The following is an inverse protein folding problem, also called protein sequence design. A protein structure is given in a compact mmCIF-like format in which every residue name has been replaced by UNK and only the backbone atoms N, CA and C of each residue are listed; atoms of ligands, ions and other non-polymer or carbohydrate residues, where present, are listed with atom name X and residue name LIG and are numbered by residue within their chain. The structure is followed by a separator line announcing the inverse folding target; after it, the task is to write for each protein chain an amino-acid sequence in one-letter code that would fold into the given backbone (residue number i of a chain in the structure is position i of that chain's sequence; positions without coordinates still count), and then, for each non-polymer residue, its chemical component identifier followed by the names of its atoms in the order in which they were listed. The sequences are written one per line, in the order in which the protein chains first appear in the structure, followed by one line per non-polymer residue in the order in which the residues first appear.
data_IF_003793360822
#
_entry.id   IF_003793360822
#
_cell.length_a   1.000
_cell.length_b   1.000
_cell.length_c   1.000
_cell.angle_alpha   90.00
_cell.angle_beta   90.00
_cell.angle_gamma   90.00
#
_symmetry.space_group_name_H-M   'P 1'
#
loop_
_entity.id
_entity.type
_entity.pdbx_description
1 polymer ?
#
# COMPACT_ATOMS: atom_id res chain seq x y z
N UNK A 1 16.60 24.77 14.72
CA UNK A 1 16.37 24.17 13.21
C UNK A 1 15.21 23.88 12.66
N UNK A 2 14.49 25.14 12.43
CA UNK A 2 13.00 24.71 11.21
C UNK A 2 13.12 23.61 10.91
N UNK A 3 12.11 22.66 10.96
CA UNK A 3 11.65 21.58 10.42
C UNK A 3 10.69 22.22 9.73
N UNK A 4 10.61 22.61 8.54
CA UNK A 4 9.40 22.95 8.00
C UNK A 4 8.64 21.48 7.71
N UNK A 5 7.94 21.19 8.50
CA UNK A 5 6.44 20.23 8.33
C UNK A 5 5.75 20.34 7.23
N UNK A 6 6.21 19.80 6.16
CA UNK A 6 5.40 19.54 4.54
C UNK A 6 4.26 19.13 5.18
N UNK A 7 3.23 19.90 4.76
CA UNK A 7 1.98 19.87 4.70
C UNK A 7 1.31 19.70 3.61
N UNK A 8 0.20 19.09 2.83
CA UNK A 8 -0.50 19.12 2.05
C UNK A 8 -1.60 20.45 1.83
N UNK A 9 -1.26 21.60 0.91
CA UNK A 9 -2.62 22.69 1.02
C UNK A 9 -4.01 22.08 1.01
N UNK A 10 -4.54 20.59 0.89
CA UNK A 10 -5.04 20.18 0.71
C UNK A 10 -5.13 18.69 1.17
N UNK A 11 -5.91 17.95 2.52
CA UNK A 11 -5.66 16.55 2.64
C UNK A 11 -6.73 15.73 1.75
N UNK A 12 -6.00 14.27 0.96
CA UNK A 12 -6.80 13.22 0.39
C UNK A 12 -7.24 13.02 1.87
N UNK A 13 -8.18 11.72 1.55
CA UNK A 13 -8.99 10.63 2.15
C UNK A 13 -8.90 9.55 1.80
N UNK A 14 -8.15 8.67 2.32
CA UNK A 14 -8.40 7.55 2.17
C UNK A 14 -9.24 6.63 2.98
N UNK A 15 -10.49 5.78 2.78
CA UNK A 15 -11.18 4.75 3.25
C UNK A 15 -10.56 3.68 3.44
N UNK A 16 -9.98 3.30 2.13
CA UNK A 16 -9.76 1.63 1.98
C UNK A 16 -8.23 1.58 1.29
N UNK A 17 -7.71 0.97 1.87
CA UNK A 17 -6.05 0.41 0.65
C UNK A 17 -5.67 -1.13 0.77
N UNK A 18 -5.21 -1.19 -0.39
CA UNK A 18 -4.84 -2.75 -0.32
C UNK A 18 -3.07 -2.47 -0.10
N UNK A 19 -2.19 -3.47 -0.05
CA UNK A 19 -0.78 -3.66 0.15
C UNK A 19 -0.63 -5.19 -0.91
N UNK A 20 0.73 -4.96 -1.47
CA UNK A 20 0.96 -5.84 -2.45
C UNK A 20 2.54 -5.91 -2.47
N UNK A 21 3.11 -6.75 -2.46
CA UNK A 21 4.41 -7.43 -2.15
C UNK A 21 5.20 -8.08 -3.45
N UNK A 22 5.58 -7.67 -4.15
CA UNK A 22 7.21 -8.38 -5.10
C UNK A 22 8.05 -8.57 -4.50
N UNK A 23 8.07 -8.46 -3.13
CA UNK A 23 9.71 -8.78 -2.31
C UNK A 23 9.32 -10.36 -2.24
N UNK A 24 10.84 -11.07 -1.66
CA UNK A 24 10.93 -12.46 -1.48
C UNK A 24 10.52 -12.43 -0.02
N UNK A 25 9.48 -14.07 -0.39
CA UNK A 25 8.75 -13.82 0.64
C UNK A 25 9.47 -14.23 2.39
N UNK A 26 11.18 -14.08 2.10
CA UNK A 26 11.79 -14.18 3.85
C UNK A 26 12.01 -12.36 4.29
N UNK A 27 11.60 -11.52 3.27
CA UNK A 27 11.96 -9.91 3.26
C UNK A 27 10.10 -9.82 3.92
N UNK A 28 9.07 -10.48 3.37
CA UNK A 28 7.81 -9.89 4.24
C UNK A 28 7.17 -9.69 5.81
N UNK A 29 7.79 -10.09 6.68
CA UNK A 29 8.15 -9.53 7.53
C UNK A 29 8.48 -8.16 7.72
N UNK A 30 9.08 -7.46 7.41
CA UNK A 30 9.65 -5.52 7.01
C UNK A 30 8.09 -5.39 6.47
N UNK A 31 7.39 -5.91 5.45
CA UNK A 31 6.11 -5.40 4.71
C UNK A 31 5.10 -4.82 6.35
N UNK A 32 5.32 -5.51 7.14
CA UNK A 32 3.83 -4.97 8.07
C UNK A 32 4.48 -3.92 9.00
N UNK A 33 5.35 -3.99 9.37
CA UNK A 33 6.32 -2.51 9.74
C UNK A 33 5.90 -1.09 8.73
N UNK A 34 6.81 -1.76 7.22
CA UNK A 34 6.54 -0.84 6.11
C UNK A 34 5.00 0.05 6.08
N UNK A 35 4.37 -0.60 6.04
CA UNK A 35 2.80 0.00 6.10
C UNK A 35 2.52 0.48 7.35
N UNK A 36 3.27 0.16 8.61
CA UNK A 36 2.77 0.89 9.96
C UNK A 36 3.27 2.66 9.54
N UNK A 37 5.01 2.46 9.05
CA UNK A 37 5.39 3.63 9.27
C UNK A 37 4.73 4.82 8.32
N UNK A 38 4.38 3.94 6.59
CA UNK A 38 3.22 4.96 5.76
C UNK A 38 2.08 5.41 6.22
N UNK A 39 1.12 4.72 6.65
CA UNK A 39 0.20 5.12 7.64
C UNK A 39 0.37 6.24 8.47
N UNK A 40 1.49 6.24 8.85
CA UNK A 40 2.01 6.88 9.92
C UNK A 40 2.69 8.76 9.20
N UNK A 41 3.00 8.21 8.60
CA UNK A 41 3.94 9.07 7.42
C UNK A 41 2.84 9.97 6.71
N UNK A 42 1.49 9.09 6.10
CA UNK A 42 0.53 10.17 5.78
C UNK A 42 -0.48 10.46 6.22
N UNK A 43 -0.72 10.21 7.66
CA UNK A 43 -1.48 10.96 8.64
C UNK A 43 -0.68 12.25 9.23
N UNK A 44 0.86 11.96 9.56
CA UNK A 44 1.75 13.40 9.55
C UNK A 44 1.55 14.37 9.19
N UNK A 45 1.26 14.37 7.40
CA UNK A 45 1.15 15.05 6.33
C UNK A 45 -0.25 15.58 6.62
N UNK A 46 -1.58 15.10 6.86
CA UNK A 46 -2.50 15.50 7.51
C UNK A 46 -3.53 14.61 6.22
N UNK A 47 -3.30 13.75 5.76
CA UNK A 47 -4.25 12.41 4.77
C UNK A 47 -4.77 11.66 5.87
N UNK A 48 -5.53 11.37 5.49
CA UNK A 48 -6.81 10.80 6.51
C UNK A 48 -6.19 9.02 6.13
N UNK A 49 -6.05 8.43 6.54
CA UNK A 49 -5.78 6.04 6.07
C UNK A 49 -5.52 5.60 7.39
N UNK A 50 -6.47 4.42 6.82
CA UNK A 50 -6.95 3.79 8.13
C UNK A 50 -5.44 2.79 8.20
N UNK A 51 -5.49 2.07 9.70
CA UNK A 51 -4.90 1.53 10.61
C UNK A 51 -3.62 0.27 9.75
N UNK A 52 -5.01 -0.06 8.74
CA UNK A 52 -4.58 -1.65 8.15
C UNK A 52 -4.85 -1.28 6.87
N UNK A 53 -4.26 -2.22 6.10
CA UNK A 53 -4.67 -2.61 4.63
C UNK A 53 -6.17 -3.65 4.75
N UNK A 54 -6.92 -2.99 4.15
CA UNK A 54 -8.02 -4.35 3.67
C UNK A 54 -7.72 -5.58 2.83
N UNK A 55 -6.42 -5.52 2.23
CA UNK A 55 -6.16 -6.80 1.77
C UNK A 55 -4.82 -6.67 1.61
N UNK A 56 -4.17 -7.65 1.98
CA UNK A 56 -2.28 -7.91 1.64
C UNK A 56 -2.30 -9.06 0.57
N UNK A 57 -1.90 -8.75 -0.48
CA UNK A 57 -1.05 -10.10 -1.63
C UNK A 57 0.63 -10.28 -1.59
N UNK A 58 0.98 -11.37 -1.50
CA UNK A 58 1.78 -11.63 -1.82
C UNK A 58 2.32 -12.16 -3.17
N UNK A 59 3.06 -11.85 -4.18
CA UNK A 59 3.25 -12.09 -5.43
C UNK A 59 4.06 -13.63 -5.19
N UNK A 60 4.02 -14.77 -5.80
CA UNK A 60 4.36 -15.71 -6.18
C UNK A 60 5.33 -15.74 -7.66
N UNK A 61 6.59 -16.61 -7.54
CA UNK A 61 7.87 -16.46 -8.52
C UNK A 61 7.03 -15.89 -9.89
N UNK A 62 6.22 -16.75 -10.45
CA UNK A 62 5.86 -16.30 -11.42
C UNK A 62 4.89 -15.30 -12.15
N UNK A 63 3.99 -14.14 -10.89
CA UNK A 63 3.18 -13.67 -11.27
C UNK A 63 3.48 -12.58 -11.68
N UNK A 64 2.88 -11.88 -12.77
CA UNK A 64 2.68 -10.45 -13.14
C UNK A 64 2.51 -9.75 -12.22
N UNK A 65 2.58 -8.29 -12.85
CA UNK A 65 1.87 -7.27 -11.94
C UNK A 65 0.41 -6.89 -12.26
N UNK A 66 0.09 -7.16 -13.17
CA UNK A 66 -1.06 -7.31 -14.08
C UNK A 66 -2.11 -8.54 -12.73
N UNK A 67 -1.59 -9.55 -13.06
CA UNK A 67 -2.15 -10.86 -12.18
C UNK A 67 -2.46 -10.40 -10.80
N UNK A 68 -1.60 -9.91 -9.82
CA UNK A 68 -1.44 -9.43 -8.63
C UNK A 68 -2.79 -8.23 -8.35
N UNK A 69 -3.02 -7.33 -9.05
CA UNK A 69 -3.18 -6.25 -9.34
C UNK A 69 -5.03 -6.79 -9.35
N UNK A 70 -5.08 -7.73 -10.02
CA UNK A 70 -6.57 -8.51 -10.62
C UNK A 70 -7.40 -9.06 -9.63
N UNK A 71 -6.00 -10.01 -8.43
CA UNK A 71 -6.74 -10.43 -7.46
C UNK A 71 -6.98 -9.10 -6.07
N UNK A 72 -6.38 -8.36 -6.78
CA UNK A 72 -7.11 -7.46 -5.69
C UNK A 72 -8.01 -6.64 -5.97
N UNK A 73 -8.41 -6.35 -7.51
CA UNK A 73 -9.60 -5.87 -8.15
C UNK A 73 -10.68 -6.78 -7.79
N UNK A 74 -10.72 -8.13 -8.09
CA UNK A 74 -11.76 -9.18 -7.69
C UNK A 74 -11.96 -9.40 -5.84
N UNK A 75 -10.88 -9.22 -5.48
CA UNK A 75 -11.68 -9.16 -3.72
C UNK A 75 -12.40 -7.63 -3.59
N UNK A 76 -11.75 -6.63 -3.78
CA UNK A 76 -12.47 -5.40 -4.06
C UNK A 76 -14.06 -5.83 -4.33
N UNK A 77 -14.03 -5.96 -5.74
CA UNK A 77 -15.53 -6.52 -6.24
C UNK A 77 -16.28 -7.63 -5.36
N UNK A 78 -15.89 -8.35 -5.09
CA UNK A 78 -16.28 -9.60 -4.62
C UNK A 78 -17.09 -9.11 -2.87
N UNK A 79 -16.01 -8.33 -2.46
CA UNK A 79 -16.51 -7.71 -1.06
C UNK A 79 -17.22 -6.68 -1.06
N UNK A 80 -17.32 -6.25 -2.00
CA UNK A 80 -18.42 -4.62 -2.61
C UNK A 80 -17.71 -3.28 -1.86
N UNK A 81 -16.16 -3.95 -1.77
CA UNK A 81 -15.07 -2.95 -1.22
C UNK A 81 -14.43 -2.02 -1.96
N UNK A 82 -15.08 -0.35 -2.31
CA UNK A 82 -14.05 0.98 -2.92
C UNK A 82 -12.56 0.35 -2.31
N UNK A 83 -11.54 0.76 -3.50
CA UNK A 83 -10.22 0.25 -2.86
C UNK A 83 -9.60 1.77 -3.33
N UNK A 84 -9.47 2.68 -2.42
CA UNK A 84 -8.77 3.95 -2.77
C UNK A 84 -7.16 3.80 -3.43
N UNK A 85 -6.56 3.26 -3.06
CA UNK A 85 -5.09 3.11 -2.44
C UNK A 85 -4.27 1.84 -2.37
N UNK A 86 -3.36 1.48 -3.90
CA UNK A 86 -3.07 0.38 -3.94
C UNK A 86 -1.40 0.79 -3.10
N UNK A 87 -0.53 0.16 -2.30
CA UNK A 87 0.96 0.26 -1.85
C UNK A 87 1.33 -0.79 -2.64
N UNK A 88 2.28 -0.98 -3.61
CA UNK A 88 3.15 -1.93 -4.24
C UNK A 88 4.67 -1.95 -3.80
N UNK A 89 5.06 -2.78 -3.62
CA UNK A 89 6.74 -3.24 -2.77
C UNK A 89 7.10 -4.04 -4.04
N UNK A 90 8.27 -3.40 -4.67
CA UNK A 90 9.10 -3.71 -5.51
C UNK A 90 10.19 -4.16 -5.34
N UNK A 91 10.56 -5.54 -5.84
CA UNK A 91 11.68 -5.89 -5.47
C UNK A 91 13.49 -4.90 -6.22
N UNK A 92 12.94 -4.40 -7.40
CA UNK A 92 13.98 -3.14 -8.13
C UNK A 92 13.28 -2.63 -8.80
N UNK A 93 13.35 -1.13 -9.05
CA UNK A 93 12.96 -0.60 -9.93
C UNK A 93 13.60 -0.44 -11.49
N UNK A 94 13.98 -2.00 -11.50
CA UNK A 94 14.59 -2.07 -12.80
C UNK A 94 13.89 -2.96 -13.67
N UNK A 95 13.07 -3.35 -12.78
CA UNK A 95 11.87 -4.33 -13.61
C UNK A 95 10.68 -4.27 -14.10
N UNK A 96 10.38 -3.11 -14.32
CA UNK A 96 9.35 -2.39 -14.77
C UNK A 96 9.26 -0.98 -15.24
#
# INVERSE_FOLDING_TARGET
MNSTEFKFFESASCESFGFVSFLPPHKASMLQEFCLQIVRTCRSTGIEMPDSPKFYEQARKNDTVEMVLKRIADKCDRDGIKCDLVFVALFSSEQY
#
